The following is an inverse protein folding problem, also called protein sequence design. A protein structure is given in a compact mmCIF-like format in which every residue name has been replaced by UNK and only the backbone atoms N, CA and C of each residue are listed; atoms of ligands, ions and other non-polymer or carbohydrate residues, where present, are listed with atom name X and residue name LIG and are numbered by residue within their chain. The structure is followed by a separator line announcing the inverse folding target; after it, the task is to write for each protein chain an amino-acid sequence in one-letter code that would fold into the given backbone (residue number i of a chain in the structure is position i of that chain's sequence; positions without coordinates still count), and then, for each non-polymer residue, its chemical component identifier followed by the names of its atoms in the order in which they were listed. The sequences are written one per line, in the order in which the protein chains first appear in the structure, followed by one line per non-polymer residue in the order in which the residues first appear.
data_IF_994190070309
#
_entry.id   IF_994190070309
#
_cell.length_a   1.000
_cell.length_b   1.000
_cell.length_c   1.000
_cell.angle_alpha   90.00
_cell.angle_beta   90.00
_cell.angle_gamma   90.00
#
_symmetry.space_group_name_H-M   'P 1'
#
loop_
_entity.id
_entity.type
_entity.pdbx_description
1 polymer ?
#
# COMPACT_ATOMS: atom_id res chain seq x y z
N UNK A 1 2.96 -61.93 -20.73
CA UNK A 1 3.45 -60.94 -20.41
C UNK A 1 2.67 -59.24 -20.43
N UNK A 2 2.47 -59.26 -19.57
CA UNK A 2 1.91 -57.66 -19.56
C UNK A 2 2.25 -56.88 -19.25
N UNK A 3 3.46 -55.80 -20.29
CA UNK A 3 4.31 -54.93 -20.19
C UNK A 3 3.23 -53.41 -20.10
N UNK A 4 3.39 -53.09 -18.88
CA UNK A 4 2.23 -51.67 -18.40
C UNK A 4 3.22 -50.80 -18.63
N UNK A 5 3.05 -50.29 -20.08
CA UNK A 5 3.30 -48.88 -20.33
C UNK A 5 2.51 -48.01 -19.08
N UNK A 6 3.10 -47.59 -18.33
CA UNK A 6 2.48 -46.47 -17.51
C UNK A 6 2.80 -45.16 -17.97
N UNK A 7 1.89 -44.85 -18.67
CA UNK A 7 2.64 -43.57 -19.39
C UNK A 7 1.98 -42.50 -17.84
N UNK A 8 2.77 -41.68 -17.41
CA UNK A 8 2.70 -40.58 -16.40
C UNK A 8 2.64 -39.72 -17.05
N UNK A 9 1.30 -39.55 -17.23
CA UNK A 9 1.30 -37.96 -18.65
C UNK A 9 1.44 -37.63 -17.03
N UNK A 10 2.64 -36.60 -16.48
CA UNK A 10 2.71 -35.55 -15.93
C UNK A 10 1.75 -34.42 -16.41
N UNK A 11 0.63 -34.45 -16.27
CA UNK A 11 -0.09 -33.17 -16.60
C UNK A 11 0.23 -31.96 -15.36
N UNK A 12 1.66 -31.40 -15.94
CA UNK A 12 2.41 -29.96 -15.29
C UNK A 12 1.42 -29.07 -15.34
N UNK A 13 0.48 -29.19 -14.18
CA UNK A 13 -0.44 -27.90 -14.07
C UNK A 13 0.35 -26.16 -13.84
N UNK A 14 0.49 -25.78 -15.49
CA UNK A 14 1.25 -24.37 -14.90
C UNK A 14 0.42 -23.50 -14.53
N UNK A 15 0.67 -23.63 -12.80
CA UNK A 15 -0.33 -22.74 -12.61
C UNK A 15 0.60 -21.69 -12.41
N UNK A 16 1.43 -21.10 -13.49
CA UNK A 16 2.53 -20.15 -13.34
C UNK A 16 1.86 -19.06 -13.53
N UNK A 17 0.08 -18.88 -14.26
CA UNK A 17 -0.43 -17.92 -14.95
C UNK A 17 -0.95 -17.49 -13.90
N UNK A 18 -1.26 -17.90 -12.84
CA UNK A 18 -1.79 -17.54 -11.58
C UNK A 18 -1.26 -16.11 -10.68
N UNK A 19 -0.33 -15.77 -10.33
CA UNK A 19 0.49 -14.94 -10.29
C UNK A 19 0.52 -13.77 -10.68
N UNK A 20 0.38 -13.60 -11.82
CA UNK A 20 -0.14 -12.63 -12.66
C UNK A 20 -1.49 -11.81 -12.20
N UNK A 21 -1.59 -12.17 -10.68
CA UNK A 21 -2.98 -11.56 -10.05
C UNK A 21 -2.65 -9.75 -10.65
N UNK A 22 -3.51 -9.99 -11.52
CA UNK A 22 -4.45 -8.26 -10.99
C UNK A 22 -4.97 -8.25 -9.50
N UNK A 23 -3.85 -8.15 -8.85
CA UNK A 23 -4.41 -6.92 -7.77
C UNK A 23 -5.21 -6.01 -9.01
N UNK A 24 -6.30 -5.75 -8.10
CA UNK A 24 -7.23 -4.78 -8.55
C UNK A 24 -6.58 -3.57 -8.68
N UNK A 25 -5.38 -3.22 -9.38
CA UNK A 25 -5.11 -1.84 -9.23
C UNK A 25 -6.18 -1.42 -9.70
N UNK A 26 -7.04 -1.41 -9.14
CA UNK A 26 -7.68 0.05 -9.56
C UNK A 26 -6.95 1.32 -8.44
N UNK A 27 -5.67 1.69 -9.64
CA UNK A 27 -5.16 2.08 -8.61
C UNK A 27 -6.03 3.46 -9.05
N UNK A 28 -6.52 4.03 -7.86
CA UNK A 28 -7.24 5.12 -7.56
C UNK A 28 -6.57 5.98 -7.99
N UNK A 29 -6.12 6.60 -8.89
CA UNK A 29 -5.61 7.63 -9.41
C UNK A 29 -6.36 8.74 -9.38
N UNK A 30 -6.12 9.81 -8.77
CA UNK A 30 -7.30 11.32 -9.12
C UNK A 30 -7.29 11.45 -10.71
N UNK A 31 -8.70 11.22 -11.17
CA UNK A 31 -8.76 12.20 -12.75
C UNK A 31 -8.08 13.28 -12.47
N UNK A 32 -7.90 13.50 -13.70
CA UNK A 32 -8.09 14.85 -14.11
C UNK A 32 -9.26 16.32 -13.18
N UNK A 33 -9.20 17.34 -11.84
CA UNK A 33 -10.13 18.18 -11.59
C UNK A 33 -10.60 17.30 -10.11
N UNK A 34 -10.40 16.16 -9.60
CA UNK A 34 -10.11 15.36 -8.58
C UNK A 34 -9.34 15.96 -7.60
N UNK A 35 -9.83 16.66 -6.07
CA UNK A 35 -8.82 17.02 -5.27
C UNK A 35 -7.88 15.85 -4.67
N UNK A 36 -6.57 16.25 -4.93
CA UNK A 36 -6.09 14.99 -3.89
C UNK A 36 -4.71 16.10 -2.98
N UNK A 37 -4.22 15.43 -1.85
CA UNK A 37 -3.71 15.62 -0.70
C UNK A 37 -1.93 14.95 -0.46
N UNK A 38 -1.03 16.19 -0.41
CA UNK A 38 0.33 15.68 -1.08
C UNK A 38 0.85 16.15 0.35
N UNK A 39 1.09 15.42 1.51
CA UNK A 39 1.72 15.67 3.54
C UNK A 39 3.08 15.47 2.91
N UNK A 40 4.27 16.23 3.06
CA UNK A 40 5.53 15.91 2.89
C UNK A 40 5.91 15.85 4.94
N UNK A 41 6.60 14.86 4.81
CA UNK A 41 6.91 14.34 6.46
C UNK A 41 8.78 15.01 6.25
N UNK A 42 9.09 15.78 6.81
CA UNK A 42 10.69 15.75 6.91
C UNK A 42 11.38 15.11 8.40
N UNK A 43 11.98 13.84 8.14
CA UNK A 43 12.38 13.20 9.11
C UNK A 43 13.81 13.10 9.56
N UNK A 44 14.09 13.56 10.83
CA UNK A 44 16.04 13.55 11.00
C UNK A 44 16.14 12.28 10.90
N UNK A 45 17.20 12.35 10.62
CA UNK A 45 17.98 10.88 9.87
C UNK A 45 18.04 9.76 11.38
N UNK A 46 18.61 10.61 12.68
CA UNK A 46 18.12 10.08 14.37
C UNK A 46 16.92 9.75 14.44
N UNK A 47 15.67 10.16 14.37
CA UNK A 47 14.42 10.09 14.37
C UNK A 47 13.46 8.95 13.20
N UNK A 48 14.94 8.80 11.82
CA UNK A 48 13.57 7.65 11.05
C UNK A 48 13.52 6.38 11.93
N UNK A 49 14.30 5.87 12.48
CA UNK A 49 13.75 4.45 12.57
C UNK A 49 12.50 4.30 13.53
N UNK A 50 12.59 5.27 14.53
CA UNK A 50 11.40 5.65 15.45
C UNK A 50 9.89 6.26 14.77
N UNK A 51 10.45 6.87 13.75
CA UNK A 51 8.84 7.30 12.93
C UNK A 51 8.33 6.30 12.27
N UNK A 52 9.69 5.33 11.32
CA UNK A 52 8.60 4.10 10.42
C UNK A 52 7.94 3.59 11.72
N UNK A 53 8.67 2.70 12.72
CA UNK A 53 8.52 2.23 13.85
C UNK A 53 6.78 2.70 14.56
N UNK A 54 6.32 4.17 14.90
CA UNK A 54 5.11 4.75 14.56
C UNK A 54 4.46 4.10 13.09
N UNK A 55 5.15 5.03 12.34
CA UNK A 55 4.10 4.50 10.97
C UNK A 55 3.08 3.12 10.83
N UNK A 56 4.07 1.90 11.17
CA UNK A 56 4.06 0.91 10.80
C UNK A 56 3.08 -0.03 11.80
N UNK A 57 3.77 0.22 13.52
CA UNK A 57 3.11 0.03 14.41
C UNK A 57 2.20 0.27 15.19
N UNK A 58 1.63 1.63 14.94
CA UNK A 58 0.45 2.36 15.36
C UNK A 58 -0.45 3.07 14.19
N UNK A 59 0.34 4.01 13.49
CA UNK A 59 -0.99 4.47 12.94
C UNK A 59 -1.07 3.59 11.68
N UNK A 60 -0.39 2.86 10.79
CA UNK A 60 -1.47 1.94 10.04
C UNK A 60 -2.75 0.78 10.18
N UNK A 61 -2.05 0.38 11.98
CA UNK A 61 -3.07 -0.71 12.51
C UNK A 61 -4.15 -0.04 12.33
N UNK A 62 -4.07 1.47 13.31
CA UNK A 62 -5.62 1.97 13.97
C UNK A 62 -5.92 2.73 12.56
N UNK A 63 -5.52 2.89 11.73
CA UNK A 63 -6.49 2.73 10.42
C UNK A 63 -6.92 1.69 9.43
N UNK A 64 -6.46 0.76 9.74
CA UNK A 64 -6.70 -0.40 9.28
C UNK A 64 -8.11 -0.97 10.30
N UNK A 65 -8.35 -0.78 11.47
CA UNK A 65 -8.91 -1.14 12.61
C UNK A 65 -9.89 -0.67 11.91
N UNK A 66 -9.95 0.90 12.13
CA UNK A 66 -11.33 1.86 11.41
C UNK A 66 -11.78 1.38 10.06
N UNK A 67 -10.83 1.14 9.58
CA UNK A 67 -11.60 0.43 8.05
C UNK A 67 -12.71 -0.92 7.94
N UNK A 68 -12.16 -1.37 9.30
CA UNK A 68 -13.09 -2.94 9.39
C UNK A 68 -14.55 -2.56 9.95
N UNK A 69 -15.01 -1.28 10.67
CA UNK A 69 -16.32 -1.11 10.52
C UNK A 69 -17.07 0.28 9.69
N UNK A 70 -15.90 0.70 9.47
CA UNK A 70 -16.16 2.35 8.57
C UNK A 70 -16.43 1.79 6.94
N UNK A 71 -17.51 2.26 5.96
CA UNK A 71 -16.83 2.08 4.34
C UNK A 71 -15.89 3.31 4.02
N UNK A 72 -16.17 4.46 4.95
CA UNK A 72 -15.62 5.96 4.35
C UNK A 72 -14.33 5.40 4.46
N UNK A 73 -13.93 5.24 6.33
CA UNK A 73 -12.24 5.11 6.47
C UNK A 73 -11.81 3.60 5.58
N UNK A 74 -12.61 3.32 5.34
CA UNK A 74 -11.95 1.76 4.28
C UNK A 74 -11.65 2.77 2.89
N UNK A 75 -12.19 3.01 2.59
CA UNK A 75 -11.84 3.87 0.99
C UNK A 75 -11.11 4.97 0.96
N UNK A 76 -10.73 5.32 2.06
CA UNK A 76 -9.89 6.63 2.34
C UNK A 76 -8.71 5.76 2.89
N UNK A 77 -8.68 4.87 3.44
CA UNK A 77 -7.32 4.26 3.09
C UNK A 77 -6.96 3.65 2.16
N UNK A 78 -7.77 2.71 1.66
CA UNK A 78 -6.97 2.62 0.07
C UNK A 78 -7.05 3.07 -1.25
N UNK A 79 -7.09 4.58 -0.97
CA UNK A 79 -7.23 5.68 -1.98
C UNK A 79 -5.56 6.60 -0.99
N UNK A 80 -4.98 6.02 0.31
CA UNK A 80 -4.08 6.57 1.09
C UNK A 80 -2.81 5.78 0.84
N UNK A 81 -1.60 6.34 0.41
CA UNK A 81 -0.26 5.18 0.25
C UNK A 81 0.65 6.08 0.97
N UNK A 82 1.53 5.68 1.78
CA UNK A 82 2.94 6.40 1.98
C UNK A 82 4.41 5.93 0.93
N UNK A 83 5.12 7.46 0.51
CA UNK A 83 6.67 6.71 0.11
C UNK A 83 6.91 7.18 0.79
N UNK A 84 8.26 5.75 0.77
CA UNK A 84 9.30 5.78 1.54
C UNK A 84 10.33 7.02 0.74
N UNK A 85 11.49 7.37 1.44
CA UNK A 85 12.44 8.07 0.82
C UNK A 85 13.40 6.90 0.14
N UNK A 86 13.91 7.07 -1.14
CA UNK A 86 15.34 6.02 -1.36
C UNK A 86 16.35 6.76 -0.98
N UNK A 87 16.74 7.50 -0.36
CA UNK A 87 17.68 8.69 -0.34
C UNK A 87 17.75 9.48 0.78
N UNK A 88 18.38 9.79 1.33
CA UNK A 88 18.79 10.97 2.31
C UNK A 88 18.45 12.05 1.44
N UNK A 89 18.25 13.19 2.24
CA UNK A 89 18.05 14.72 1.48
C UNK A 89 19.86 15.52 1.92
N UNK A 90 20.25 16.38 0.95
CA UNK A 90 21.09 17.27 1.52
C UNK A 90 21.39 17.87 3.26
N UNK A 91 20.22 17.55 3.84
CA UNK A 91 20.20 18.31 5.18
C UNK A 91 19.82 17.13 6.10
N UNK A 92 20.49 15.87 5.76
CA UNK A 92 20.63 14.89 6.37
C UNK A 92 18.99 14.31 7.08
N UNK A 93 18.08 15.02 6.27
CA UNK A 93 16.59 14.72 6.57
C UNK A 93 15.91 13.25 5.43
N UNK A 94 15.40 12.77 6.32
CA UNK A 94 14.61 12.21 4.88
C UNK A 94 12.93 12.33 4.81
N UNK A 95 12.45 12.38 3.68
CA UNK A 95 11.34 12.95 3.34
C UNK A 95 10.02 11.72 3.00
N UNK A 96 9.26 11.73 3.93
CA UNK A 96 8.33 10.63 3.47
C UNK A 96 6.79 11.70 3.18
N UNK A 97 6.66 10.44 1.81
CA UNK A 97 5.12 11.61 1.48
C UNK A 97 4.37 11.04 1.59
N UNK A 98 3.33 11.43 1.93
CA UNK A 98 1.32 10.85 1.91
C UNK A 98 1.02 10.81 0.96
N UNK A 99 0.24 10.84 -0.29
CA UNK A 99 -0.71 10.28 -0.78
C UNK A 99 -1.77 10.11 -0.59
N UNK A 100 -3.10 10.84 -0.80
CA UNK A 100 -4.41 10.55 -0.92
C UNK A 100 -4.83 11.40 -2.00
N UNK A 101 -5.37 10.05 -2.84
CA UNK A 101 -5.18 10.28 -4.39
C UNK A 101 -6.30 9.44 -5.20
N UNK A 102 -7.46 9.61 -5.11
CA UNK A 102 -7.96 10.91 -5.25
C UNK A 102 -8.09 11.59 -3.07
N UNK A 103 -8.67 12.14 -2.60
CA UNK A 103 -9.39 12.60 -1.30
C UNK A 103 -10.47 12.23 -1.32
N UNK A 104 -10.91 11.34 -0.11
CA UNK A 104 -12.43 10.64 -0.09
C UNK A 104 -13.61 11.60 0.19
N UNK A 105 -14.31 11.85 -0.12
CA UNK A 105 -15.52 12.83 0.11
C UNK A 105 -16.07 12.04 1.77
N UNK A 106 -15.72 13.00 2.38
CA UNK A 106 -16.86 12.88 3.84
C UNK A 106 -15.76 11.96 4.20
N UNK A 107 -14.61 11.64 4.18
CA UNK A 107 -13.08 11.06 5.16
C UNK A 107 -12.95 12.29 6.13
N UNK A 108 -12.34 11.86 7.37
CA UNK A 108 -12.07 12.48 8.04
C UNK A 108 -10.24 12.14 8.14
N UNK A 109 -9.60 13.19 8.07
CA UNK A 109 -8.47 13.35 7.84
C UNK A 109 -7.64 14.08 8.74
N UNK A 110 -7.20 13.63 10.14
CA UNK A 110 -6.65 13.68 11.08
C UNK A 110 -5.13 13.39 11.31
N UNK A 111 -4.70 14.43 11.11
CA UNK A 111 -3.23 14.03 11.33
C UNK A 111 -2.29 14.47 12.95
N UNK A 112 -1.48 13.56 13.43
CA UNK A 112 -1.11 14.30 14.49
C UNK A 112 -0.27 15.27 14.58
#
# INVERSE_FOLDING_TARGET
MLKRTISFSVALVLCAGLYAQDHPNTSSVAAPGDPMWVILNHVKADKRAQFEKYVYEVLLPAFEKNAESDPISRNSLEHTRMLEPSRMNKDSSYTYIWLMDPLVKDAIYSYP
#
